data_IF_363393283114
#
_entry.id   IF_363393283114
#
_cell.length_a   1.000
_cell.length_b   1.000
_cell.length_c   1.000
_cell.angle_alpha   90.00
_cell.angle_beta   90.00
_cell.angle_gamma   90.00
#
_symmetry.space_group_name_H-M   'P 1'
#
loop_
_entity.id
_entity.type
_entity.pdbx_description
1 polymer ?
#
# COMPACT_ATOMS: atom_id res chain seq x y z
N UNK A 1 17.18 5.30 -23.46
CA UNK A 1 17.43 4.89 -22.11
C UNK A 1 16.31 4.60 -21.27
N UNK A 2 15.67 3.14 -21.35
CA UNK A 2 14.50 2.77 -20.21
C UNK A 2 14.92 3.45 -18.68
N UNK A 3 14.22 4.54 -18.54
CA UNK A 3 14.17 4.77 -17.05
C UNK A 3 14.08 3.26 -16.09
N UNK A 4 14.74 3.19 -15.49
CA UNK A 4 14.97 1.95 -14.72
C UNK A 4 13.87 1.56 -13.72
N UNK A 5 12.86 0.48 -14.22
CA UNK A 5 11.41 0.37 -13.51
C UNK A 5 12.19 0.16 -11.93
N UNK A 6 11.39 0.94 -11.31
CA UNK A 6 11.35 0.91 -9.58
C UNK A 6 10.54 -0.01 -9.61
N UNK A 7 11.44 -1.05 -8.73
CA UNK A 7 10.74 -2.52 -8.40
C UNK A 7 10.23 -2.06 -7.11
N UNK A 8 8.83 -2.37 -7.46
CA UNK A 8 7.29 -1.98 -6.15
C UNK A 8 7.00 -2.64 -5.48
N UNK A 9 7.63 -3.78 -5.74
CA UNK A 9 7.48 -4.82 -4.08
C UNK A 9 8.85 -4.23 -3.01
N UNK A 10 9.77 -3.76 -3.52
CA UNK A 10 11.38 -3.72 -2.47
C UNK A 10 10.89 -2.23 -2.15
N UNK A 11 10.25 -1.33 -3.22
CA UNK A 11 9.90 -0.33 -2.56
C UNK A 11 8.61 0.24 -1.37
N UNK A 12 8.16 -0.87 -1.76
CA UNK A 12 7.32 -1.16 -0.51
C UNK A 12 7.24 -1.30 0.67
N UNK A 13 8.21 -2.85 0.51
CA UNK A 13 8.77 -3.24 2.02
C UNK A 13 9.52 -2.00 2.93
N UNK A 14 10.47 -1.30 1.50
CA UNK A 14 11.40 -0.34 2.49
C UNK A 14 10.47 0.75 2.97
N UNK A 15 9.40 1.07 2.38
CA UNK A 15 8.08 1.89 2.79
C UNK A 15 7.42 1.38 4.13
N UNK A 16 7.26 0.55 4.01
CA UNK A 16 6.54 -0.53 5.24
C UNK A 16 7.46 -0.51 6.15
N UNK A 17 8.91 -0.49 6.58
CA UNK A 17 9.99 -0.85 7.57
C UNK A 17 10.13 0.85 7.93
N UNK A 18 9.65 2.17 7.46
CA UNK A 18 9.49 3.21 8.19
C UNK A 18 8.58 3.43 9.29
N UNK A 19 7.72 2.57 9.07
CA UNK A 19 6.47 1.97 10.14
C UNK A 19 6.65 1.56 11.22
N UNK A 20 7.94 0.68 11.43
CA UNK A 20 8.10 0.28 12.88
C UNK A 20 8.23 0.63 14.13
N UNK A 21 7.16 0.62 15.19
CA UNK A 21 7.46 1.12 16.11
C UNK A 21 5.79 2.26 16.30
N UNK A 22 5.22 2.35 15.03
CA UNK A 22 4.18 2.88 15.03
C UNK A 22 2.99 2.30 15.70
N UNK A 23 2.72 2.79 16.77
CA UNK A 23 1.38 2.01 17.95
C UNK A 23 0.23 1.95 16.84
N UNK A 24 -0.48 0.93 17.81
CA UNK A 24 -1.90 0.35 17.10
C UNK A 24 -2.88 1.64 17.47
N UNK A 25 -3.19 2.31 16.40
CA UNK A 25 -4.83 3.24 16.79
C UNK A 25 -5.44 2.81 15.57
N UNK A 26 -7.01 2.16 16.32
CA UNK A 26 -7.96 1.86 15.39
C UNK A 26 -8.53 3.42 14.13
N UNK A 27 -8.52 2.58 12.66
CA UNK A 27 -8.91 3.64 11.41
C UNK A 27 -7.74 5.12 11.73
N UNK A 28 -6.28 5.10 12.20
CA UNK A 28 -5.05 5.80 12.02
C UNK A 28 -4.69 5.42 11.21
N UNK A 29 -3.87 6.34 10.30
CA UNK A 29 -2.82 6.08 9.29
C UNK A 29 -1.85 7.18 9.24
N UNK A 30 -0.90 7.39 10.51
CA UNK A 30 -0.18 8.30 10.58
C UNK A 30 1.20 7.74 11.29
N UNK A 31 2.32 7.55 10.82
CA UNK A 31 3.29 7.37 11.23
C UNK A 31 4.41 7.72 12.15
N UNK A 32 4.29 6.75 13.25
CA UNK A 32 4.91 7.36 14.34
C UNK A 32 4.11 7.62 15.41
N UNK A 33 2.66 7.96 15.44
CA UNK A 33 2.12 8.19 16.12
C UNK A 33 0.60 7.46 16.41
N UNK A 34 0.38 7.00 14.86
CA UNK A 34 -0.79 5.71 15.29
C UNK A 34 -1.14 5.08 13.64
N UNK A 35 -1.78 3.80 13.61
CA UNK A 35 -2.04 3.09 12.72
C UNK A 35 -3.00 1.94 12.97
N UNK A 36 -4.20 1.44 12.41
CA UNK A 36 -3.95 -0.37 12.22
C UNK A 36 -3.65 -1.06 11.12
N UNK A 37 -3.99 -2.10 10.93
CA UNK A 37 -3.47 -2.73 9.55
C UNK A 37 -3.62 -1.94 8.12
N UNK A 38 -5.09 -2.06 8.27
CA UNK A 38 -5.53 -1.14 7.05
C UNK A 38 -4.71 0.09 6.77
N UNK A 39 -4.47 0.72 8.47
CA UNK A 39 -3.75 2.40 7.86
C UNK A 39 -2.33 2.34 7.61
N UNK A 40 -1.64 1.01 8.01
CA UNK A 40 -0.10 0.63 7.59
C UNK A 40 -0.64 0.72 5.84
N UNK A 41 -0.93 0.04 5.49
CA UNK A 41 -1.27 -0.42 4.34
C UNK A 41 -1.20 1.17 3.51
N UNK A 42 -2.62 1.81 3.44
CA UNK A 42 -2.98 3.06 3.39
C UNK A 42 -1.18 4.21 3.14
N UNK A 43 -1.36 3.72 4.31
CA UNK A 43 0.33 4.78 4.62
C UNK A 43 1.51 4.28 3.63
N UNK A 44 2.05 2.88 3.66
CA UNK A 44 2.75 2.78 2.39
C UNK A 44 1.97 2.71 1.03
N UNK A 45 1.19 2.51 0.48
CA UNK A 45 0.54 3.63 -0.66
C UNK A 45 0.53 4.49 -0.48
N UNK A 46 0.35 5.64 0.66
CA UNK A 46 0.42 7.22 0.32
C UNK A 46 2.13 7.43 -0.15
N UNK A 47 2.96 6.50 0.71
CA UNK A 47 4.62 6.61 0.60
C UNK A 47 4.84 6.41 -0.66
N UNK A 48 4.16 5.63 -1.49
CA UNK A 48 4.46 5.25 -3.31
C UNK A 48 4.05 6.10 -3.78
N UNK A 49 2.59 6.44 -4.01
CA UNK A 49 2.16 7.08 -4.98
C UNK A 49 1.39 8.30 -4.76
N UNK A 50 1.55 9.00 -3.37
CA UNK A 50 1.44 10.25 -3.08
C UNK A 50 -0.58 10.07 -2.24
N UNK A 51 -1.16 10.59 -3.42
CA UNK A 51 -2.67 10.18 -2.38
C UNK A 51 -3.03 8.78 -2.61
N UNK A 52 -4.30 8.87 -1.51
CA UNK A 52 -4.99 7.46 -1.33
C UNK A 52 -5.95 7.14 -2.85
N UNK A 53 -6.05 6.01 -3.50
CA UNK A 53 -6.96 5.56 -4.37
C UNK A 53 -8.54 6.21 -3.73
N UNK A 54 -9.10 5.51 -2.80
CA UNK A 54 -10.20 6.06 -2.31
C UNK A 54 -10.29 6.22 -0.78
N UNK A 55 -11.30 6.81 -0.58
CA UNK A 55 -11.42 7.10 0.72
C UNK A 55 -11.89 5.91 1.82
N UNK A 56 -11.66 6.16 2.76
CA UNK A 56 -11.65 4.92 3.49
C UNK A 56 -13.07 5.18 4.83
N UNK A 57 -14.23 4.73 4.24
CA UNK A 57 -15.27 5.12 5.41
C UNK A 57 -15.10 4.94 6.69
N UNK A 58 -15.45 5.37 8.41
CA UNK A 58 -15.32 4.68 9.05
C UNK A 58 -15.87 3.09 9.24
N UNK A 59 -15.08 2.17 10.07
CA UNK A 59 -15.66 0.84 10.56
C UNK A 59 -15.59 0.25 11.38
N UNK A 60 -15.95 -0.22 12.11
CA UNK A 60 -16.06 -1.04 13.40
C UNK A 60 -14.62 -2.01 13.51
N UNK A 61 -14.53 -2.07 14.95
CA UNK A 61 -13.53 -3.21 14.82
C UNK A 61 -13.62 -4.62 14.50
N UNK A 62 -15.07 -4.93 14.27
CA UNK A 62 -15.59 -5.79 14.12
C UNK A 62 -15.85 -6.03 12.50
N UNK A 63 -16.01 -5.13 12.07
CA UNK A 63 -16.24 -4.98 10.91
C UNK A 63 -16.47 -6.82 9.70
N UNK A 64 -15.24 -7.08 9.51
CA UNK A 64 -15.18 -8.58 9.25
C UNK A 64 -16.44 -9.95 9.72
N UNK A 65 -16.82 -9.75 10.77
CA UNK A 65 -17.87 -10.09 11.25
C UNK A 65 -19.47 -10.13 10.79
N UNK A 66 -19.11 -8.65 11.06
CA UNK A 66 -20.32 -7.99 10.55
C UNK A 66 -21.09 -7.61 9.34
N UNK A 67 -19.65 -8.15 8.53
CA UNK A 67 -19.97 -7.88 6.85
C UNK A 67 -21.43 -8.60 5.99
N UNK A 68 -22.07 -8.27 5.14
CA UNK A 68 -23.45 -8.89 4.57
C UNK A 68 -22.54 -10.15 4.19
N UNK A 69 -23.40 -11.32 4.60
CA UNK A 69 -23.23 -12.97 3.93
C UNK A 69 -22.90 -12.77 2.55
N UNK A 70 -21.27 -13.40 2.23
CA UNK A 70 -20.97 -13.49 0.97
C UNK A 70 -20.20 -12.62 0.57
N UNK A 71 -20.10 -11.31 0.98
CA UNK A 71 -18.91 -10.07 0.68
C UNK A 71 -17.52 -10.26 1.30
N UNK A 72 -17.07 -9.70 0.74
CA UNK A 72 -15.80 -10.04 1.48
C UNK A 72 -14.67 -8.21 1.54
N UNK A 73 -15.25 -7.41 2.14
CA UNK A 73 -14.95 -5.98 1.81
C UNK A 73 -13.67 -6.01 1.34
N UNK A 74 -12.85 -6.04 2.48
CA UNK A 74 -11.43 -5.98 2.25
C UNK A 74 -10.35 -6.67 0.88
N UNK A 75 -10.79 -8.16 0.73
CA UNK A 75 -10.44 -8.71 -0.42
C UNK A 75 -11.22 -8.30 -1.60
N UNK A 76 -12.26 -7.50 -1.46
CA UNK A 76 -12.60 -6.63 -2.81
C UNK A 76 -12.18 -5.26 -3.08
N UNK A 77 -11.81 -4.37 -1.74
CA UNK A 77 -10.76 -3.25 -1.97
C UNK A 77 -9.87 -3.14 -2.39
N UNK A 78 -8.82 -4.19 -1.88
CA UNK A 78 -7.37 -5.15 -2.37
C UNK A 78 -7.54 -5.41 -3.88
N UNK A 79 -8.36 -6.11 -4.81
CA UNK A 79 -8.50 -6.30 -6.15
C UNK A 79 -8.61 -5.16 -6.94
N UNK A 80 -9.28 -4.13 -6.31
CA UNK A 80 -9.92 -3.02 -7.28
C UNK A 80 -8.52 -1.95 -6.78
N UNK A 81 -7.72 -1.91 -6.25
CA UNK A 81 -5.85 -1.50 -6.34
C UNK A 81 -5.24 -2.48 -6.17
N UNK A 82 -5.23 -3.14 -6.47
CA UNK A 82 -3.59 -4.00 -6.00
C UNK A 82 -4.08 -5.26 -7.46
N UNK A 83 -2.59 -5.51 -7.81
CA UNK A 83 -2.69 -6.74 -8.54
C UNK A 83 -2.73 -8.32 -7.39
N UNK A 84 -3.64 -9.34 -8.10
CA UNK A 84 -3.82 -10.15 -7.20
C UNK A 84 -2.50 -11.13 -8.12
N UNK A 85 -1.99 -11.98 -7.09
CA UNK A 85 -1.01 -13.20 -7.34
C UNK A 85 -1.95 -14.28 -7.58
N UNK A 86 -1.36 -15.22 -8.48
CA UNK A 86 -1.85 -16.28 -9.09
C UNK A 86 -2.50 -17.48 -8.22
N UNK A 87 -2.18 -17.33 -6.87
CA UNK A 87 -2.72 -17.97 -5.73
C UNK A 87 -2.29 -17.37 -4.03
N UNK A 88 -2.91 -17.56 -3.06
CA UNK A 88 -3.30 -17.34 -2.27
C UNK A 88 -2.05 -18.28 -1.63
N UNK A 89 -1.87 -19.16 -2.12
CA UNK A 89 -0.64 -20.62 -1.48
C UNK A 89 0.73 -20.38 -1.95
N UNK A 90 0.88 -19.50 -2.83
CA UNK A 90 2.47 -19.20 -3.14
C UNK A 90 3.55 -18.35 -2.23
N UNK A 91 4.41 -18.56 -2.60
CA UNK A 91 5.48 -17.89 -1.61
C UNK A 91 5.74 -16.55 -1.55
N UNK A 92 5.15 -15.70 -0.56
CA UNK A 92 4.93 -14.42 -0.81
C UNK A 92 6.52 -13.36 -1.14
N UNK A 93 6.31 -12.52 -2.07
CA UNK A 93 7.42 -12.13 -2.32
C UNK A 93 7.67 -10.58 -1.14
N UNK A 94 8.99 -9.91 -1.24
CA UNK A 94 9.20 -8.83 -0.53
C UNK A 94 8.10 -8.18 -1.13
N UNK A 95 7.49 -7.26 -0.11
CA UNK A 95 6.15 -6.16 -0.57
C UNK A 95 5.09 -6.61 -0.68
N UNK A 96 5.04 -7.88 -1.16
CA UNK A 96 3.60 -8.39 -1.35
C UNK A 96 2.62 -8.18 -0.33
N UNK A 97 1.02 -7.62 -0.31
CA UNK A 97 0.39 -7.53 0.81
C UNK A 97 -0.16 -8.45 1.05
N UNK A 98 -0.39 -9.44 2.75
CA UNK A 98 -1.25 -10.43 2.58
C UNK A 98 -2.40 -9.95 3.28
N UNK A 99 -3.11 -10.73 2.77
CA UNK A 99 -4.81 -10.83 3.03
C UNK A 99 -5.28 -11.91 4.49
N UNK A 100 -5.54 -11.81 5.66
CA UNK A 100 -5.90 -12.94 6.45
C UNK A 100 -7.52 -13.02 6.96
N UNK A 101 -8.12 -14.14 7.07
CA UNK A 101 -9.21 -14.28 8.00
C UNK A 101 -8.68 -14.89 9.01
N UNK A 102 -9.62 -14.75 10.29
CA UNK A 102 -8.77 -15.15 11.62
C UNK A 102 -10.12 -16.57 11.95
N UNK A 103 -10.59 -16.56 10.75
CA UNK A 103 -11.95 -17.98 10.67
C UNK A 103 -11.85 -18.01 9.17
N UNK A 104 -11.60 -19.58 9.05
CA UNK A 104 -11.75 -19.66 7.21
C UNK A 104 -13.17 -19.13 6.93
N UNK A 105 -14.33 -19.11 7.37
CA UNK A 105 -15.66 -19.19 6.86
C UNK A 105 -16.26 -17.53 7.25
N UNK A 106 -15.25 -17.03 7.70
CA UNK A 106 -15.76 -15.17 7.87
C UNK A 106 -14.72 -14.53 6.49
N UNK A 107 -14.87 -13.08 6.16
CA UNK A 107 -14.29 -12.21 5.40
C UNK A 107 -12.50 -12.29 6.03
N UNK A 108 -11.30 -11.76 4.75
CA UNK A 108 -10.56 -11.12 5.56
C UNK A 108 -10.57 -9.88 6.68
N UNK A 109 -10.02 -9.64 7.50
CA UNK A 109 -9.94 -8.95 8.63
C UNK A 109 -8.63 -8.24 8.82
N UNK A 110 -7.82 -8.59 8.58
CA UNK A 110 -6.34 -8.41 8.55
C UNK A 110 -5.44 -8.10 6.97
N UNK A 111 -4.51 -7.16 7.03
CA UNK A 111 -3.48 -7.41 6.30
C UNK A 111 -1.91 -6.86 6.88
N UNK A 112 -1.12 -7.32 6.06
CA UNK A 112 0.23 -7.22 6.35
C UNK A 112 1.02 -6.67 5.20
N UNK A 113 1.89 -6.37 5.20
CA UNK A 113 3.19 -6.66 4.38
C UNK A 113 4.57 -7.43 4.37
N UNK A 114 4.32 -8.15 3.69
CA UNK A 114 5.25 -9.38 3.36
C UNK A 114 7.05 -8.64 3.01
N UNK A 115 8.05 -9.49 4.15
CA UNK A 115 9.76 -8.99 4.14
C UNK A 115 10.09 -10.28 3.33
N UNK A 116 9.77 -10.96 2.98
CA UNK A 116 9.65 -12.76 2.02
C UNK A 116 8.64 -13.52 2.50
N UNK A 117 9.02 -14.88 2.33
CA UNK A 117 8.39 -15.69 2.66
C UNK A 117 8.50 -16.44 4.28
N UNK A 118 9.88 -15.96 4.91
CA UNK A 118 9.39 -16.16 6.17
C UNK A 118 8.58 -14.91 7.35
N UNK A 119 8.40 -13.83 7.06
CA UNK A 119 8.22 -12.71 8.17
C UNK A 119 6.97 -11.85 7.25
N UNK A 120 6.46 -11.01 7.77
CA UNK A 120 5.69 -9.63 7.40
C UNK A 120 5.74 -8.87 8.07
N UNK A 121 5.44 -7.58 8.17
CA UNK A 121 5.52 -6.48 8.64
C UNK A 121 3.94 -5.84 8.76
N UNK A 122 3.45 -5.83 10.37
CA UNK A 122 1.89 -5.40 10.27
C UNK A 122 1.55 -4.80 11.72
N UNK A 123 0.64 -3.99 11.75
CA UNK A 123 0.10 -3.39 13.24
C UNK A 123 -0.72 -4.52 13.84
N UNK A 124 -1.04 -4.73 14.68
CA UNK A 124 -1.57 -5.70 15.58
C UNK A 124 -2.34 -4.82 16.48
N UNK A 125 -3.50 -5.41 17.03
CA UNK A 125 -4.10 -5.15 18.59
C UNK A 125 -3.56 -5.30 19.39
N UNK A 126 -3.53 -3.95 20.37
CA UNK A 126 -2.60 -4.26 21.61
C UNK A 126 -1.38 -3.96 21.46
N UNK A 127 -0.71 -3.43 20.05
CA UNK A 127 0.55 -3.53 20.05
C UNK A 127 1.25 -2.45 18.83
N UNK A 128 2.25 -2.46 18.54
CA UNK A 128 2.95 -1.76 17.24
C UNK A 128 3.00 -2.20 16.19
N UNK A 129 3.39 -1.61 15.44
CA UNK A 129 3.88 -1.85 13.75
C UNK A 129 5.11 -2.88 13.83
N UNK A 130 4.97 -3.74 13.59
CA UNK A 130 5.96 -4.97 14.10
C UNK A 130 6.65 -6.03 12.84
N UNK A 131 7.66 -6.18 12.36
CA UNK A 131 8.03 -7.28 11.94
C UNK A 131 8.02 -8.64 12.63
N UNK A 132 7.45 -9.89 12.29
CA UNK A 132 6.80 -11.01 12.96
C UNK A 132 7.15 -12.20 11.85
N UNK A 133 7.75 -13.47 11.97
CA UNK A 133 7.72 -14.63 11.53
C UNK A 133 5.82 -14.79 11.20
N UNK A 134 6.65 -15.24 9.92
CA UNK A 134 5.04 -15.95 9.10
C UNK A 134 4.75 -16.99 9.92
N UNK A 135 4.12 -17.31 11.15
CA UNK A 135 3.74 -18.83 11.44
C UNK A 135 3.20 -19.41 10.80
N UNK A 136 3.11 -21.11 10.54
CA UNK A 136 2.27 -21.94 10.09
C UNK A 136 1.00 -21.60 10.27
N UNK A 137 0.33 -20.63 11.64
CA UNK A 137 -0.85 -19.93 11.96
C UNK A 137 -1.33 -19.22 11.12
N UNK A 138 -0.47 -18.16 10.67
CA UNK A 138 -0.66 -16.88 9.77
C UNK A 138 -0.67 -17.68 8.19
N UNK A 139 0.50 -18.55 7.65
CA UNK A 139 -0.12 -19.42 6.61
C UNK A 139 -0.93 -19.89 5.90
N UNK A 140 -1.95 -20.47 6.91
CA UNK A 140 -3.11 -21.38 7.12
C UNK A 140 -4.07 -20.21 7.12
N UNK A 141 -4.52 -19.24 7.31
CA UNK A 141 -5.32 -18.27 7.73
C UNK A 141 -5.17 -17.19 6.32
N UNK A 142 -4.01 -17.14 5.70
CA UNK A 142 -4.24 -16.03 4.02
C UNK A 142 -4.81 -16.95 3.23
N UNK A 143 -5.98 -15.72 3.04
CA UNK A 143 -6.99 -15.54 2.01
C UNK A 143 -6.71 -14.99 0.47
N UNK A 144 -5.09 -14.13 0.75
CA UNK A 144 -4.58 -13.66 -0.77
C UNK A 144 -3.66 -13.05 -0.40
N UNK A 145 -3.00 -12.75 -1.87
CA UNK A 145 -1.69 -12.50 -1.71
C UNK A 145 -1.65 -11.25 -2.99
N UNK A 146 -0.96 -9.75 -2.74
CA UNK A 146 -1.62 -8.95 -3.77
C UNK A 146 -0.25 -7.99 -4.15
N UNK A 147 -0.24 -7.56 -4.99
CA UNK A 147 0.92 -6.59 -5.82
C UNK A 147 0.84 -5.30 -5.56
N UNK A 148 1.63 -4.46 -5.32
CA UNK A 148 1.25 -2.94 -5.83
C UNK A 148 1.69 -3.24 -7.07
N UNK A 149 0.41 -2.05 -7.91
CA UNK A 149 0.80 -1.59 -9.20
C UNK A 149 1.88 -1.16 -9.75
N UNK A 150 2.54 -1.07 -11.07
CA UNK A 150 3.73 -0.51 -11.56
C UNK A 150 3.14 1.04 -11.49
N UNK A 151 4.46 2.00 -11.33
CA UNK A 151 3.85 3.40 -11.41
C UNK A 151 3.51 3.81 -12.93
N UNK A 152 2.80 4.29 -13.31
CA UNK A 152 2.38 4.33 -14.76
C UNK A 152 1.54 3.74 -15.28
N UNK A 153 0.53 2.47 -14.70
CA UNK A 153 -0.09 1.21 -15.32
C UNK A 153 -1.32 2.03 -14.85
N UNK A 154 -1.58 2.82 -14.32
CA UNK A 154 -3.04 2.92 -14.10
C UNK A 154 -3.66 3.62 -15.30
N UNK A 155 -5.13 3.16 -15.93
CA UNK A 155 -5.54 3.33 -17.18
C UNK A 155 -6.27 4.61 -16.26
N UNK A 156 -6.11 4.89 -15.40
CA UNK A 156 -6.74 6.31 -15.42
C UNK A 156 -6.05 7.26 -14.96
N UNK A 157 -4.95 7.25 -15.41
CA UNK A 157 -3.75 7.94 -15.39
C UNK A 157 -3.16 8.96 -16.74
N UNK A 158 -3.58 10.30 -16.48
CA UNK A 158 -3.38 11.49 -17.67
C UNK A 158 -2.19 11.19 -17.02
N UNK A 159 -1.13 11.65 -17.68
CA UNK A 159 -0.07 12.11 -17.12
C UNK A 159 0.02 13.78 -17.43
N UNK A 160 0.31 15.12 -16.67
CA UNK A 160 -0.14 16.29 -16.62
C UNK A 160 1.12 16.79 -17.92
N UNK A 161 0.38 17.41 -19.29
CA UNK A 161 1.35 18.01 -19.40
C UNK A 161 1.99 19.28 -19.28
N UNK A 162 3.26 19.83 -18.93
CA UNK A 162 3.52 20.81 -18.27
C UNK A 162 4.40 21.25 -19.93
N UNK A 163 3.75 22.32 -20.61
CA UNK A 163 3.78 22.95 -21.52
C UNK A 163 4.50 24.74 -20.89
N UNK A 164 5.72 24.14 -20.85
CA UNK A 164 6.67 25.22 -20.56
C UNK A 164 6.50 25.94 -22.33
N UNK A 165 5.76 27.75 -22.00
CA UNK A 165 6.03 28.31 -22.85
C UNK A 165 7.38 29.03 -23.18
N UNK A 166 8.39 28.80 -23.39
CA UNK A 166 9.24 29.46 -24.02
C UNK A 166 9.48 30.57 -24.81
N UNK A 167 8.89 31.81 -24.05
CA UNK A 167 8.66 33.12 -24.83
C UNK A 167 10.46 33.58 -24.51
N UNK A 168 11.02 33.86 -26.16
CA UNK A 168 12.37 34.67 -25.85
C UNK A 168 12.63 36.35 -24.95
N UNK A 169 13.37 36.13 -24.33
CA UNK A 169 13.85 37.50 -23.77
C UNK A 169 14.30 38.51 -24.74
N UNK A 170 14.03 39.28 -25.68
CA UNK A 170 14.96 39.78 -26.49
C UNK A 170 15.56 41.42 -25.50
N UNK A 171 17.18 40.99 -25.44
CA UNK A 171 18.02 41.93 -24.77
C UNK A 171 18.07 43.03 -25.74
N UNK A 172 18.14 44.04 -24.90
CA UNK A 172 18.37 45.36 -25.32
C UNK A 172 19.64 45.64 -25.77
N UNK A 173 19.79 46.04 -27.10
CA UNK A 173 21.21 46.21 -27.80
C UNK A 173 21.53 47.86 -27.30
N UNK A 174 23.06 48.22 -26.62
CA UNK A 174 23.32 49.30 -26.08
C UNK A 174 23.77 49.41 -27.34
N UNK A 175 23.83 51.09 -27.80
CA UNK A 175 24.64 52.08 -28.78
C UNK A 175 25.22 52.96 -27.89
N UNK A 176 26.45 52.91 -27.61
CA UNK A 176 27.35 53.89 -27.61
C UNK A 176 27.56 54.52 -29.37
N UNK A 177 27.62 55.97 -29.99
CA UNK A 177 28.83 56.90 -29.39
C UNK A 177 28.38 57.77 -30.45
N UNK A 178 28.58 58.95 -30.23
CA UNK A 178 29.02 59.81 -30.17
C UNK A 178 28.67 61.46 -29.43
#
# INVERSE_FOLDING_TARGET
MSAMRRDMGIAALGEARLWLGTPYRHQASLRGIGCDCLGLLRGVWRGLYGAEPEAVPPYSGTWAESAAPGTDPLTEAAARHLVPAPSAEIAPRAGDVLLFAFRRHLPARHCAIATGDGAMIHAHDGACVAEVALTGWWRRHRTGVFRFPEAGSDPSYEEPVATVSLTPKTSMTLRTVS
#
